data_IF_813406890086
#
_entry.id   IF_813406890086
#
_cell.length_a   1.000
_cell.length_b   1.000
_cell.length_c   1.000
_cell.angle_alpha   90.00
_cell.angle_beta   90.00
_cell.angle_gamma   90.00
#
_symmetry.space_group_name_H-M   'P 1'
#
loop_
_entity.id
_entity.type
_entity.pdbx_description
1 polymer ?
#
# COMPACT_ATOMS: atom_id res chain seq x y z
N UNK A 1 -42.17 -14.45 -11.95
CA UNK A 1 -40.79 -14.83 -12.40
C UNK A 1 -40.34 -13.58 -11.45
N UNK A 2 -39.82 -13.79 -10.03
CA UNK A 2 -39.17 -12.52 -9.49
C UNK A 2 -37.65 -12.29 -9.75
N UNK A 3 -37.63 -11.79 -10.62
CA UNK A 3 -35.76 -11.78 -10.74
C UNK A 3 -35.45 -10.85 -9.98
N UNK A 4 -34.61 -11.78 -8.94
CA UNK A 4 -33.70 -11.03 -7.73
C UNK A 4 -32.78 -10.26 -8.53
N UNK A 5 -33.16 -8.83 -8.74
CA UNK A 5 -31.85 -8.15 -8.78
C UNK A 5 -31.00 -8.10 -7.74
N UNK A 6 -30.04 -8.74 -7.83
CA UNK A 6 -28.81 -8.88 -6.79
C UNK A 6 -28.61 -7.52 -6.57
N UNK A 7 -28.88 -6.72 -6.02
CA UNK A 7 -28.47 -5.14 -5.44
C UNK A 7 -26.52 -4.95 -5.77
N UNK A 8 -25.88 -5.18 -6.75
CA UNK A 8 -24.46 -5.51 -6.88
C UNK A 8 -24.07 -4.17 -6.26
N UNK A 9 -23.36 -4.21 -5.19
CA UNK A 9 -22.54 -2.87 -4.38
C UNK A 9 -22.07 -2.10 -4.76
N UNK A 10 -22.05 -0.93 -4.80
CA UNK A 10 -21.18 0.43 -5.38
C UNK A 10 -19.72 0.27 -5.13
N UNK A 11 -19.20 -0.60 -3.54
CA UNK A 11 -18.20 -0.73 -2.99
C UNK A 11 -17.80 -1.97 -2.61
N UNK A 12 -16.54 -2.62 -3.34
CA UNK A 12 -15.94 -3.83 -2.19
C UNK A 12 -14.80 -3.69 -1.80
N UNK A 13 -14.64 -3.54 -0.17
CA UNK A 13 -12.99 -3.16 0.28
C UNK A 13 -12.69 -4.71 0.66
N UNK A 14 -11.46 -4.48 0.15
CA UNK A 14 -10.80 -5.87 -0.44
C UNK A 14 -9.78 -6.12 0.93
N UNK A 15 -10.26 -7.07 2.08
CA UNK A 15 -8.87 -6.74 3.10
C UNK A 15 -8.26 -8.29 3.10
N UNK A 16 -7.27 -8.49 2.17
CA UNK A 16 -5.93 -9.37 2.22
C UNK A 16 -5.27 -9.36 3.47
N UNK A 17 -4.85 -10.29 3.84
CA UNK A 17 -4.66 -10.38 5.08
C UNK A 17 -3.91 -12.05 5.70
N UNK A 18 -2.26 -12.36 6.22
CA UNK A 18 -2.40 -13.36 6.73
C UNK A 18 -2.78 -14.00 7.65
N UNK A 19 -4.12 -13.81 8.27
CA UNK A 19 -4.48 -14.07 9.80
C UNK A 19 -4.22 -13.27 11.08
N UNK A 20 -3.93 -12.31 10.69
CA UNK A 20 -3.17 -11.42 12.07
C UNK A 20 -4.76 -10.75 12.65
N UNK A 21 -5.96 -11.48 13.08
CA UNK A 21 -6.52 -10.99 13.63
C UNK A 21 -6.58 -9.53 14.50
N UNK A 22 -5.63 -9.64 15.47
CA UNK A 22 -5.45 -8.29 16.34
C UNK A 22 -4.81 -7.08 15.12
N UNK A 23 -4.99 -7.25 14.30
CA UNK A 23 -4.60 -6.27 13.00
C UNK A 23 -6.28 -6.02 12.52
N UNK A 24 -6.90 -6.91 11.93
CA UNK A 24 -8.12 -6.81 11.17
C UNK A 24 -9.12 -6.30 12.10
N UNK A 25 -9.45 -6.46 13.38
CA UNK A 25 -10.65 -6.56 13.86
C UNK A 25 -10.49 -4.73 14.14
N UNK A 26 -9.86 -4.53 14.68
CA UNK A 26 -9.66 -2.68 14.13
C UNK A 26 -9.92 -1.86 13.12
N UNK A 27 -9.34 -2.73 12.07
CA UNK A 27 -9.62 -2.07 10.57
C UNK A 27 -11.17 -2.08 10.23
N UNK A 28 -11.90 -3.76 10.52
CA UNK A 28 -13.56 -3.95 10.29
C UNK A 28 -14.25 -3.24 11.26
N UNK A 29 -13.96 -2.78 12.81
CA UNK A 29 -14.58 -1.91 13.19
C UNK A 29 -14.67 -0.20 12.89
N UNK A 30 -13.58 0.14 12.22
CA UNK A 30 -13.33 1.03 11.67
C UNK A 30 -14.13 1.90 10.49
N UNK A 31 -14.58 0.61 9.32
CA UNK A 31 -15.51 0.68 9.08
C UNK A 31 -16.98 0.83 9.08
N UNK A 32 -17.56 -0.02 10.00
CA UNK A 32 -18.51 0.05 10.81
C UNK A 32 -19.28 0.84 11.60
N UNK A 33 -17.95 1.51 11.98
CA UNK A 33 -18.43 2.53 12.82
C UNK A 33 -18.76 3.90 11.89
N UNK A 34 -18.75 3.81 11.17
CA UNK A 34 -19.29 4.77 10.23
C UNK A 34 -20.75 4.99 9.76
N UNK A 35 -21.59 6.24 9.68
CA UNK A 35 -22.78 5.66 9.53
C UNK A 35 -22.63 5.66 8.12
N UNK A 36 -23.11 4.11 7.72
CA UNK A 36 -23.12 4.26 5.68
C UNK A 36 -24.28 3.20 6.11
N UNK A 37 -24.87 3.19 4.53
CA UNK A 37 -25.96 2.23 4.73
C UNK A 37 -24.93 0.71 3.94
N UNK A 38 -25.56 -0.15 5.07
CA UNK A 38 -24.92 -1.71 4.50
C UNK A 38 -24.85 -1.74 3.16
N UNK A 39 -26.04 -1.77 2.70
CA UNK A 39 -26.52 -2.04 1.23
C UNK A 39 -25.82 -1.58 -0.03
N UNK A 40 -24.58 -0.56 0.61
CA UNK A 40 -23.85 -0.15 -0.62
C UNK A 40 -22.67 -0.43 -0.61
N UNK A 41 -22.25 -1.22 0.58
CA UNK A 41 -20.77 -1.91 -0.01
C UNK A 41 -20.84 -3.12 0.62
N UNK A 42 -19.65 -4.18 0.49
CA UNK A 42 -19.71 -5.11 0.83
C UNK A 42 -17.58 -5.29 1.36
N UNK A 43 -17.75 -6.14 2.54
CA UNK A 43 -16.30 -6.00 2.73
C UNK A 43 -16.03 -7.38 3.24
N UNK A 44 -14.93 -7.95 2.32
CA UNK A 44 -14.20 -9.39 1.46
C UNK A 44 -13.06 -9.37 2.68
N UNK A 45 -12.55 -10.33 3.60
CA UNK A 45 -11.58 -10.85 4.67
C UNK A 45 -11.20 -11.67 3.47
N UNK A 46 -10.24 -11.61 2.90
CA UNK A 46 -8.89 -12.74 1.89
C UNK A 46 -8.12 -13.38 2.75
N UNK A 47 -8.42 -14.09 3.43
CA UNK A 47 -6.59 -14.96 4.54
C UNK A 47 -6.26 -16.01 3.59
N UNK A 48 -4.91 -15.91 3.54
CA UNK A 48 -4.21 -16.86 3.15
C UNK A 48 -3.13 -17.87 3.84
N UNK A 49 -3.80 -17.33 5.33
CA UNK A 49 -3.05 -18.30 6.88
C UNK A 49 -3.78 -19.63 6.71
N UNK A 50 -5.31 -19.10 6.13
CA UNK A 50 -6.18 -20.26 6.45
C UNK A 50 -6.93 -19.82 8.40
N UNK A 51 -6.77 -18.94 9.22
CA UNK A 51 -6.59 -19.01 10.32
C UNK A 51 -8.38 -18.63 11.01
N UNK A 52 -8.52 -20.43 11.93
CA UNK A 52 -9.60 -20.43 12.26
C UNK A 52 -10.03 -19.49 12.64
N UNK A 53 -9.80 -18.70 13.91
CA UNK A 53 -10.38 -17.58 14.72
C UNK A 53 -10.35 -16.42 13.94
N UNK A 54 -9.59 -15.85 12.77
CA UNK A 54 -10.21 -14.91 12.28
C UNK A 54 -11.69 -15.56 11.46
N UNK A 55 -11.61 -16.52 10.73
CA UNK A 55 -12.71 -16.85 9.90
C UNK A 55 -13.85 -16.92 11.21
N UNK A 56 -13.75 -17.57 12.24
CA UNK A 56 -15.26 -17.43 13.35
C UNK A 56 -15.14 -15.77 13.76
N UNK A 57 -14.38 -15.29 13.67
CA UNK A 57 -14.49 -13.56 14.14
C UNK A 57 -15.51 -12.82 12.95
N UNK A 58 -15.06 -13.03 11.61
CA UNK A 58 -15.75 -12.88 10.76
C UNK A 58 -16.81 -12.75 10.49
N UNK A 59 -17.27 -14.26 10.18
CA UNK A 59 -18.44 -15.11 10.29
C UNK A 59 -19.58 -14.87 11.84
N UNK A 60 -19.19 -14.40 13.00
CA UNK A 60 -19.91 -14.00 13.97
C UNK A 60 -19.99 -12.49 13.98
N UNK A 61 -19.79 -11.74 12.87
CA UNK A 61 -19.41 -10.32 12.98
C UNK A 61 -20.49 -9.50 13.05
N UNK A 62 -21.78 -9.99 12.44
CA UNK A 62 -23.37 -9.35 12.99
C UNK A 62 -23.75 -8.63 11.67
N UNK A 63 -22.82 -8.79 10.68
CA UNK A 63 -23.39 -7.81 9.38
C UNK A 63 -23.35 -8.52 8.53
N UNK A 64 -24.15 -8.46 7.49
CA UNK A 64 -24.53 -9.60 6.45
C UNK A 64 -23.78 -9.32 4.76
N UNK A 65 -23.36 -8.12 5.33
CA UNK A 65 -21.93 -7.61 3.68
C UNK A 65 -21.01 -7.38 4.40
N UNK A 66 -20.46 -8.28 5.07
CA UNK A 66 -19.35 -9.07 5.07
C UNK A 66 -18.90 -10.66 5.16
N UNK A 67 -18.05 -11.00 4.59
CA UNK A 67 -17.68 -11.95 4.10
C UNK A 67 -16.12 -12.58 4.17
N UNK A 68 -15.85 -13.71 4.80
CA UNK A 68 -14.63 -14.42 4.79
C UNK A 68 -14.15 -15.46 3.66
N UNK A 69 -12.80 -15.22 2.89
CA UNK A 69 -12.39 -16.66 2.08
C UNK A 69 -11.14 -16.73 2.44
N UNK A 70 -10.68 -18.09 2.26
CA UNK A 70 -9.67 -18.67 2.40
C UNK A 70 -8.74 -18.23 0.31
N UNK A 71 -7.93 -18.20 0.87
CA UNK A 71 -6.96 -17.67 -0.16
C UNK A 71 -5.90 -18.97 -0.31
N UNK A 72 -5.53 -19.49 -0.95
CA UNK A 72 -4.15 -20.33 -1.48
C UNK A 72 -3.34 -19.20 -1.96
N UNK A 73 -3.14 -18.12 -1.99
CA UNK A 73 -2.48 -17.26 -3.01
C UNK A 73 -1.65 -16.74 -2.35
N UNK A 74 -0.06 -17.13 -2.83
CA UNK A 74 1.27 -16.81 -1.83
C UNK A 74 1.53 -15.30 -1.44
N UNK A 75 2.05 -14.81 -0.32
CA UNK A 75 1.93 -13.70 0.16
C UNK A 75 1.22 -12.28 -0.09
N UNK A 76 1.75 -11.51 -0.85
CA UNK A 76 1.21 -10.43 -1.03
C UNK A 76 0.06 -10.70 -2.94
N UNK A 77 0.08 -11.75 -3.24
CA UNK A 77 -0.37 -12.22 -4.26
C UNK A 77 -1.95 -12.48 -4.14
N UNK A 78 -2.20 -12.48 -1.96
CA UNK A 78 -3.49 -12.38 -2.03
C UNK A 78 -4.76 -11.58 -2.44
N UNK A 79 -3.77 -10.25 -2.79
CA UNK A 79 -4.45 -8.90 -3.35
C UNK A 79 -5.24 -9.28 -4.39
N UNK A 80 -4.36 -9.79 -5.45
CA UNK A 80 -5.05 -10.51 -6.72
C UNK A 80 -6.52 -11.17 -6.22
N UNK A 81 -6.75 -12.33 -5.32
CA UNK A 81 -7.39 -12.97 -4.97
C UNK A 81 -8.61 -12.50 -4.74
N UNK A 82 -8.37 -11.64 -3.87
CA UNK A 82 -9.14 -10.57 -3.01
C UNK A 82 -9.94 -9.72 -4.47
N UNK A 83 -9.07 -9.41 -5.24
CA UNK A 83 -10.27 -8.37 -6.40
C UNK A 83 -10.95 -9.19 -7.06
N UNK A 84 -10.34 -10.43 -7.52
CA UNK A 84 -11.20 -11.95 -8.14
C UNK A 84 -12.47 -12.10 -7.70
N UNK A 85 -12.75 -11.96 -6.28
CA UNK A 85 -13.51 -12.19 -5.84
C UNK A 85 -14.86 -11.22 -5.59
N UNK A 86 -13.94 -10.02 -5.86
CA UNK A 86 -15.13 -9.01 -5.25
C UNK A 86 -16.02 -8.72 -6.20
N UNK A 87 -17.78 -7.99 -5.65
CA UNK A 87 -18.64 -8.33 -6.30
C UNK A 87 -19.16 -6.51 -6.72
N UNK A 88 -18.64 -5.77 -6.24
CA UNK A 88 -18.60 -4.49 -6.21
C UNK A 88 -18.51 -3.55 -7.57
N UNK A 89 -19.09 -2.64 -7.76
CA UNK A 89 -18.84 -1.49 -8.78
C UNK A 89 -17.50 -1.21 -9.00
N UNK A 90 -16.88 -0.94 -7.54
CA UNK A 90 -15.14 -0.81 -7.71
C UNK A 90 -14.75 -1.14 -6.31
N UNK A 91 -13.63 -1.46 -6.64
CA UNK A 91 -13.25 -2.61 -5.41
C UNK A 91 -12.29 -1.76 -5.07
N UNK A 92 -12.04 -1.79 -3.74
CA UNK A 92 -10.64 -1.12 -2.84
C UNK A 92 -9.73 -1.39 -1.73
N UNK A 93 -8.53 -1.46 -2.53
CA UNK A 93 -7.79 -2.53 -1.69
C UNK A 93 -7.28 -1.76 -0.25
N UNK A 94 -8.02 -2.51 0.85
CA UNK A 94 -7.63 -2.03 2.64
C UNK A 94 -6.64 -2.61 2.85
N UNK A 95 -5.50 -2.25 3.71
CA UNK A 95 -4.29 -2.60 4.37
C UNK A 95 -4.88 -3.59 5.50
N UNK A 96 -4.63 -4.57 5.99
CA UNK A 96 -5.20 -5.29 7.33
C UNK A 96 -4.64 -4.39 8.59
N UNK A 97 -3.58 -3.72 7.99
CA UNK A 97 -3.41 -2.61 9.35
C UNK A 97 -3.70 -1.01 9.08
N UNK A 98 -4.32 -0.59 8.13
CA UNK A 98 -5.14 0.64 8.04
C UNK A 98 -6.42 1.02 8.07
N UNK A 99 -6.80 0.94 9.31
CA UNK A 99 -8.31 2.01 9.70
C UNK A 99 -8.55 3.13 9.22
N UNK A 100 -9.79 2.79 8.85
CA UNK A 100 -10.50 4.27 8.13
C UNK A 100 -10.54 5.27 9.22
N UNK A 101 -10.36 6.59 8.44
CA UNK A 101 -10.88 7.54 9.59
C UNK A 101 -12.58 8.13 9.37
N UNK A 102 -12.37 8.76 9.92
CA UNK A 102 -14.67 8.59 10.19
C UNK A 102 -14.62 9.72 8.87
N UNK A 103 -15.82 9.05 8.77
CA UNK A 103 -16.01 10.00 7.06
C UNK A 103 -15.19 9.44 5.61
N UNK A 104 -14.29 8.53 5.85
CA UNK A 104 -13.34 8.18 4.98
C UNK A 104 -14.30 7.38 3.56
N UNK A 105 -15.09 6.45 4.40
CA UNK A 105 -16.29 5.64 3.59
C UNK A 105 -16.75 6.35 2.89
N UNK A 106 -17.78 6.96 3.00
CA UNK A 106 -18.56 8.25 2.43
C UNK A 106 -17.77 8.91 1.53
N UNK A 107 -16.58 9.54 1.78
CA UNK A 107 -15.56 10.02 0.88
C UNK A 107 -15.15 9.08 -0.40
N UNK A 108 -15.27 7.97 -0.34
CA UNK A 108 -14.55 7.06 -1.34
C UNK A 108 -16.12 6.74 -2.03
N UNK A 109 -17.06 6.33 -1.68
CA UNK A 109 -18.17 6.70 -2.21
C UNK A 109 -18.10 7.43 -3.28
N UNK A 110 -17.87 9.00 -2.35
CA UNK A 110 -18.61 9.81 -3.39
C UNK A 110 -18.04 10.22 -4.17
N UNK A 111 -16.50 9.83 -4.43
CA UNK A 111 -15.37 9.91 -5.40
C UNK A 111 -15.69 8.86 -6.26
N UNK A 112 -16.21 7.21 -5.91
CA UNK A 112 -16.71 6.55 -7.22
C UNK A 112 -18.46 6.74 -7.91
N UNK A 113 -18.93 7.16 -7.01
CA UNK A 113 -19.97 8.22 -7.89
C UNK A 113 -19.96 8.83 -8.98
N UNK A 114 -19.08 10.11 -8.21
CA UNK A 114 -18.34 10.95 -8.98
C UNK A 114 -17.74 10.79 -10.39
N UNK A 115 -16.82 9.44 -10.40
CA UNK A 115 -16.32 9.36 -11.62
C UNK A 115 -17.05 7.85 -12.13
N UNK A 116 -18.16 7.88 -11.56
CA UNK A 116 -18.82 6.40 -12.08
C UNK A 116 -18.93 6.40 -14.07
N UNK A 117 -18.81 7.52 -14.57
CA UNK A 117 -19.40 7.51 -16.02
C UNK A 117 -17.98 7.64 -16.85
N UNK A 118 -17.10 8.09 -16.38
CA UNK A 118 -15.45 8.10 -17.19
C UNK A 118 -14.28 6.94 -16.48
N UNK A 119 -15.01 6.38 -15.72
CA UNK A 119 -14.47 5.39 -14.37
C UNK A 119 -13.02 5.37 -15.21
N UNK A 120 -11.90 6.25 -14.65
CA UNK A 120 -10.55 6.46 -14.46
C UNK A 120 -10.05 5.66 -13.71
N UNK A 121 -8.64 5.14 -13.76
CA UNK A 121 -7.83 4.34 -12.92
C UNK A 121 -7.73 5.28 -11.57
N UNK A 122 -8.16 4.71 -10.53
CA UNK A 122 -8.33 5.49 -9.28
C UNK A 122 -6.95 5.44 -8.35
N UNK A 123 -6.29 6.34 -7.78
CA UNK A 123 -5.25 6.02 -6.97
C UNK A 123 -5.76 7.15 -5.70
N UNK A 124 -5.80 6.00 -4.17
CA UNK A 124 -5.75 6.96 -3.28
C UNK A 124 -4.64 7.33 -2.23
N UNK A 125 -4.11 8.21 -2.60
CA UNK A 125 -2.95 8.97 -2.04
C UNK A 125 -2.02 8.98 -0.20
N UNK A 126 -3.49 9.21 0.27
CA UNK A 126 -3.64 9.41 1.66
C UNK A 126 -3.13 10.81 1.81
N UNK A 127 -2.84 11.60 1.25
CA UNK A 127 -2.50 12.96 1.11
C UNK A 127 -0.54 13.05 1.19
N UNK A 128 -0.53 12.00 0.19
CA UNK A 128 1.39 11.46 0.63
C UNK A 128 2.00 12.61 -0.50
N UNK A 129 1.17 13.49 -1.36
CA UNK A 129 2.03 13.73 -2.38
C UNK A 129 1.62 15.27 -2.24
N UNK A 130 1.54 15.79 -1.07
CA UNK A 130 1.10 17.17 -0.66
C UNK A 130 -0.18 18.00 -0.12
N UNK A 131 -0.45 19.15 0.03
CA UNK A 131 -1.89 19.12 0.72
C UNK A 131 -2.98 19.51 0.19
N UNK A 132 -2.19 20.07 -1.63
CA UNK A 132 -3.13 20.40 -2.47
C UNK A 132 -2.86 20.02 -3.93
N UNK A 133 -3.81 19.69 -5.09
CA UNK A 133 -5.19 19.63 -4.61
C UNK A 133 -5.37 18.35 -4.22
N UNK A 134 -6.75 18.65 -3.80
CA UNK A 134 -7.35 16.94 -3.47
C UNK A 134 -7.68 16.03 -4.47
N UNK A 135 -7.95 16.30 -5.56
CA UNK A 135 -7.73 15.74 -6.76
C UNK A 135 -7.03 16.33 -7.93
N UNK A 136 -6.15 15.02 -8.59
CA UNK A 136 -4.86 15.25 -9.34
C UNK A 136 -5.70 14.32 -10.68
N UNK A 137 -6.10 14.87 -11.96
CA UNK A 137 -6.28 14.03 -13.03
C UNK A 137 -4.67 14.29 -13.57
N UNK A 138 -4.46 13.04 -14.34
CA UNK A 138 -3.50 12.47 -14.69
C UNK A 138 -3.89 11.82 -16.38
N UNK A 139 -3.08 12.36 -17.43
CA UNK A 139 -3.83 11.93 -18.46
C UNK A 139 -3.04 11.10 -19.31
N UNK A 140 -1.77 10.02 -18.12
CA UNK A 140 -1.58 9.00 -19.09
C UNK A 140 -0.51 8.57 -17.99
N UNK A 141 -0.16 7.06 -17.74
CA UNK A 141 0.56 6.35 -16.80
C UNK A 141 1.88 6.95 -16.46
N UNK A 142 2.42 7.65 -17.53
CA UNK A 142 3.97 9.03 -17.28
C UNK A 142 3.47 10.07 -16.07
N UNK A 143 2.42 10.73 -16.28
CA UNK A 143 2.12 11.59 -15.66
C UNK A 143 1.47 11.05 -14.14
N UNK A 144 0.93 10.25 -14.30
CA UNK A 144 0.78 9.16 -12.65
C UNK A 144 1.95 8.91 -11.64
N UNK A 145 2.44 8.41 -12.33
CA UNK A 145 3.90 7.53 -11.96
C UNK A 145 5.02 8.50 -11.71
N UNK A 146 5.02 9.80 -12.74
CA UNK A 146 5.56 11.33 -12.39
C UNK A 146 5.09 11.63 -10.75
N UNK A 147 4.13 11.96 -10.46
CA UNK A 147 3.25 12.41 -9.50
C UNK A 147 3.39 11.91 -8.09
N UNK A 148 3.13 10.08 -8.29
CA UNK A 148 3.32 8.93 -7.47
C UNK A 148 5.04 8.55 -6.78
N UNK A 149 5.40 8.88 -7.60
CA UNK A 149 6.54 8.37 -7.44
C UNK A 149 7.15 7.02 -6.85
N UNK A 150 8.18 6.98 -5.97
CA UNK A 150 7.72 5.69 -5.40
C UNK A 150 6.80 4.94 -4.40
N UNK A 151 5.82 5.98 -3.84
CA UNK A 151 4.34 5.57 -3.77
C UNK A 151 3.32 4.61 -4.07
N UNK A 152 3.73 4.31 -5.78
CA UNK A 152 3.37 3.58 -6.39
C UNK A 152 2.98 2.07 -5.81
N UNK A 153 4.03 2.07 -5.09
CA UNK A 153 4.35 0.76 -4.30
C UNK A 153 3.41 0.37 -3.30
N UNK A 154 3.02 2.29 -2.72
CA UNK A 154 1.69 1.56 -1.67
C UNK A 154 0.26 0.57 -1.55
N UNK A 155 0.36 -0.46 -1.32
CA UNK A 155 -0.82 -1.22 -1.63
C UNK A 155 -2.28 -0.31 -0.93
N UNK A 156 -2.38 0.54 -0.03
CA UNK A 156 -3.61 0.49 0.17
C UNK A 156 -4.64 1.83 -0.85
N UNK A 157 -3.06 2.38 -1.60
CA UNK A 157 -3.48 2.90 -2.46
C UNK A 157 -4.44 2.48 -3.82
N UNK A 158 -4.52 1.29 -3.81
CA UNK A 158 -4.91 0.82 -5.31
C UNK A 158 -6.32 0.71 -5.19
N UNK A 159 -7.29 1.19 -6.28
CA UNK A 159 -8.79 0.31 -6.29
C UNK A 159 -8.59 0.53 -8.03
N UNK A 160 -9.78 -0.57 -8.07
CA UNK A 160 -9.96 -1.26 -9.42
C UNK A 160 -11.16 -1.27 -9.73
N UNK A 161 -12.34 -1.00 -10.89
CA UNK A 161 -12.98 -0.79 -11.69
C UNK A 161 -13.40 -2.48 -12.10
N UNK A 162 -15.06 -2.95 -11.43
CA UNK A 162 -15.25 -4.37 -11.83
C UNK A 162 -15.17 -4.81 -13.28
N UNK A 163 -15.29 -4.03 -14.33
CA UNK A 163 -15.06 -4.25 -16.01
C UNK A 163 -13.47 -4.16 -16.07
N UNK A 164 -12.65 -3.60 -15.12
CA UNK A 164 -10.70 -4.02 -15.59
C UNK A 164 -10.79 -5.44 -15.03
N UNK A 165 -11.46 -6.18 -14.49
CA UNK A 165 -11.25 -7.11 -13.23
C UNK A 165 -10.29 -8.41 -14.05
N UNK A 166 -11.51 -8.66 -15.35
CA UNK A 166 -10.78 -9.75 -15.98
C UNK A 166 -9.56 -9.36 -17.02
N UNK A 167 -9.23 -8.34 -16.87
CA UNK A 167 -7.36 -8.29 -17.35
C UNK A 167 -6.87 -8.20 -16.76
N UNK A 168 -6.69 -8.99 -15.07
CA UNK A 168 -6.06 -8.81 -13.90
C UNK A 168 -5.71 -11.09 -14.59
N UNK A 169 -6.32 -11.26 -15.40
CA UNK A 169 -5.80 -12.40 -15.70
C UNK A 169 -4.37 -12.75 -17.05
N UNK A 170 -4.55 -11.84 -17.57
CA UNK A 170 -3.49 -10.79 -18.62
C UNK A 170 -2.05 -10.28 -17.66
N UNK A 171 -2.09 -10.24 -16.74
CA UNK A 171 -0.86 -9.53 -15.94
C UNK A 171 -0.45 -10.25 -15.27
N UNK A 172 1.20 -10.55 -15.55
CA UNK A 172 2.51 -10.74 -15.10
C UNK A 172 2.86 -10.47 -13.78
N UNK A 173 2.28 -10.80 -12.78
CA UNK A 173 2.15 -10.37 -11.36
C UNK A 173 4.04 -10.04 -10.83
N UNK A 174 4.27 -8.77 -10.16
CA UNK A 174 5.53 -9.08 -9.53
C UNK A 174 4.94 -9.28 -7.61
N UNK A 175 5.62 -10.37 -7.09
CA UNK A 175 5.41 -11.29 -6.06
C UNK A 175 5.49 -10.19 -5.45
N UNK A 176 6.54 -9.09 -5.34
CA UNK A 176 6.48 -8.04 -3.68
C UNK A 176 5.50 -6.81 -4.39
N UNK A 177 5.39 -6.73 -4.95
CA UNK A 177 4.89 -5.15 -5.67
C UNK A 177 3.01 -5.59 -6.62
N UNK A 178 2.51 -6.69 -6.27
CA UNK A 178 1.38 -7.44 -7.16
C UNK A 178 0.25 -5.94 -7.16
N UNK A 179 0.22 -4.66 -6.06
CA UNK A 179 -0.86 -3.74 -6.20
C UNK A 179 -0.31 -2.92 -7.88
N UNK A 180 1.01 -2.20 -7.52
CA UNK A 180 2.33 -2.19 -8.48
C UNK A 180 1.71 -2.20 -9.94
N UNK A 181 1.78 -3.79 -9.92
CA UNK A 181 1.57 -4.39 -11.10
C UNK A 181 0.16 -4.06 -11.56
N UNK A 182 -0.90 -4.02 -10.86
CA UNK A 182 -1.98 -3.91 -11.20
C UNK A 182 -2.23 -2.18 -11.57
N UNK A 183 -1.52 -1.53 -10.49
CA UNK A 183 -1.59 -0.37 -11.20
C UNK A 183 -0.86 -0.06 -12.74
N UNK A 184 -0.09 -0.64 -12.62
CA UNK A 184 0.34 -0.48 -14.37
C UNK A 184 0.21 -1.14 -15.61
N UNK A 185 -0.62 -2.25 -15.31
CA UNK A 185 -0.89 -3.26 -16.46
C UNK A 185 -2.26 -3.39 -16.69
N UNK A 186 -3.49 -2.54 -15.58
CA UNK A 186 -4.60 -2.76 -15.37
C UNK A 186 -5.00 -2.65 -16.73
N UNK A 187 -4.99 -1.27 -17.17
CA UNK A 187 -5.24 -1.04 -18.83
C UNK A 187 -3.85 -0.35 -19.24
N UNK A 188 -4.26 -0.69 -21.16
CA UNK A 188 -3.33 -0.10 -21.94
C UNK A 188 -3.38 1.30 -22.33
N UNK A 189 -2.44 1.75 -23.38
CA UNK A 189 -2.54 3.13 -23.30
C UNK A 189 -3.72 4.04 -23.47
N UNK A 190 -3.57 5.47 -23.40
CA UNK A 190 -4.68 6.59 -23.78
C UNK A 190 -5.59 6.19 -22.99
N UNK A 191 -5.45 5.74 -21.12
CA UNK A 191 -6.26 5.67 -20.30
C UNK A 191 -5.92 6.96 -19.30
N UNK A 192 -7.10 7.29 -19.00
CA UNK A 192 -6.96 8.29 -17.65
C UNK A 192 -6.74 7.90 -16.38
N UNK A 193 -6.21 8.73 -15.99
CA UNK A 193 -5.86 8.27 -13.83
C UNK A 193 -6.57 9.60 -13.69
N UNK A 194 -6.73 9.15 -12.05
CA UNK A 194 -7.22 10.11 -11.14
C UNK A 194 -6.52 9.41 -9.58
N UNK A 195 -5.88 10.46 -9.06
CA UNK A 195 -5.19 10.77 -7.33
C UNK A 195 -5.86 11.29 -6.85
N UNK A 196 -6.82 10.83 -6.23
CA UNK A 196 -7.39 11.18 -5.31
C UNK A 196 -6.64 11.36 -3.86
N UNK A 197 -6.51 12.35 -3.48
CA UNK A 197 -5.27 12.70 -2.61
C UNK A 197 -5.98 13.35 -1.19
N UNK A 198 -7.12 12.92 -0.33
CA UNK A 198 -7.66 13.30 0.74
C UNK A 198 -6.91 12.07 1.85
N UNK A 199 -6.80 12.16 2.99
CA UNK A 199 -6.01 11.54 4.15
C UNK A 199 -7.53 10.05 4.02
N UNK A 200 -7.78 9.07 3.69
CA UNK A 200 -8.66 8.13 4.39
C UNK A 200 -8.02 7.16 5.37
N UNK A 201 -6.87 6.91 5.67
CA UNK A 201 -6.43 6.09 6.43
C UNK A 201 -5.37 6.51 7.63
N UNK A 202 -5.43 5.89 8.82
CA UNK A 202 -4.84 6.08 9.86
C UNK A 202 -3.69 4.47 10.11
N UNK A 203 -2.36 4.41 9.95
CA UNK A 203 -1.82 3.70 9.66
C UNK A 203 -1.70 3.08 11.59
N UNK A 204 -1.96 1.83 11.85
CA UNK A 204 -1.93 1.43 13.52
C UNK A 204 -0.25 0.77 13.44
N UNK A 205 -0.08 1.74 14.42
CA UNK A 205 1.77 1.34 15.06
C UNK A 205 1.87 -0.12 15.20
N UNK A 206 2.95 -0.69 15.02
CA UNK A 206 3.77 -2.28 15.61
C UNK A 206 4.41 -2.41 14.74
N UNK A 207 5.10 -3.55 15.15
CA UNK A 207 6.38 -4.42 14.65
C UNK A 207 5.74 -5.52 13.99
N UNK A 208 6.68 -6.27 13.25
CA UNK A 208 6.45 -7.31 12.04
C UNK A 208 5.71 -7.24 10.73
N UNK A 209 6.13 -5.85 10.49
CA UNK A 209 5.30 -5.41 8.98
C UNK A 209 6.07 -6.05 8.08
N UNK A 210 7.58 -6.76 7.96
CA UNK A 210 8.55 -7.32 7.11
C UNK A 210 8.42 -8.52 6.08
N UNK A 211 9.48 -9.68 7.34
CA UNK A 211 9.49 -10.85 6.59
C UNK A 211 10.19 -10.82 5.11
N UNK A 212 11.15 -9.62 4.53
CA UNK A 212 11.73 -9.62 3.52
C UNK A 212 13.03 -8.76 3.68
N UNK A 213 13.56 -8.88 2.32
CA UNK A 213 14.60 -8.03 2.04
C UNK A 213 14.28 -5.99 1.65
N UNK A 214 14.30 -5.60 2.45
CA UNK A 214 14.12 -4.17 2.61
C UNK A 214 14.53 -3.21 1.17
N UNK A 215 16.04 -3.51 1.79
CA UNK A 215 16.94 -2.75 0.61
C UNK A 215 16.97 -3.36 -1.03
N UNK A 216 16.58 -4.88 -0.99
CA UNK A 216 16.93 -5.83 -2.33
C UNK A 216 15.15 -5.08 -2.86
N UNK A 217 14.13 -5.31 -2.08
CA UNK A 217 12.86 -4.89 -2.53
C UNK A 217 12.98 -3.28 -3.27
N UNK A 218 12.94 -2.97 -2.35
CA UNK A 218 12.94 -1.00 -2.81
C UNK A 218 14.30 -0.55 -3.85
N UNK A 219 15.04 -1.19 -3.59
CA UNK A 219 16.54 -0.60 -4.60
C UNK A 219 16.68 -1.38 -5.53
N UNK A 220 16.19 -2.71 -5.78
CA UNK A 220 16.09 -3.46 -6.95
C UNK A 220 14.88 -3.78 -7.50
N UNK A 221 14.04 -4.67 -7.04
CA UNK A 221 12.97 -5.18 -7.52
C UNK A 221 12.36 -3.67 -8.41
N UNK A 222 11.88 -2.99 -7.38
CA UNK A 222 11.02 -1.71 -7.65
C UNK A 222 11.55 -0.99 -9.21
N UNK A 223 12.75 -0.57 -9.29
CA UNK A 223 13.66 -0.30 -9.88
C UNK A 223 13.34 -0.70 -11.44
N UNK A 224 13.64 -2.46 -11.30
CA UNK A 224 12.90 -3.75 -12.36
C UNK A 224 12.24 -3.21 -12.78
N UNK A 225 10.98 -3.01 -12.32
CA UNK A 225 9.40 -2.45 -13.02
C UNK A 225 9.39 -1.18 -13.70
N UNK A 226 10.08 0.20 -13.26
CA UNK A 226 10.16 0.50 -13.89
C UNK A 226 11.16 1.01 -14.72
N UNK A 227 12.11 0.20 -15.18
CA UNK A 227 12.95 0.02 -16.23
C UNK A 227 12.29 -0.78 -17.22
N UNK A 228 11.27 -2.20 -16.94
CA UNK A 228 10.52 -2.38 -18.18
C UNK A 228 10.01 -1.00 -18.45
N UNK A 229 8.95 -0.61 -17.68
CA UNK A 229 7.97 0.32 -17.89
C UNK A 229 8.61 1.28 -19.39
N UNK A 230 9.58 1.79 -18.60
CA UNK A 230 10.45 2.90 -19.42
C UNK A 230 11.08 2.10 -21.32
N UNK A 231 11.34 1.07 -21.15
CA UNK A 231 12.37 -0.32 -21.74
C UNK A 231 10.95 -0.07 -22.95
N UNK A 232 9.61 0.01 -22.97
CA UNK A 232 8.26 -0.24 -23.37
C UNK A 232 7.79 1.27 -23.71
N UNK A 233 8.23 2.18 -23.33
CA UNK A 233 7.67 3.50 -23.81
C UNK A 233 6.11 3.81 -23.01
N UNK A 234 6.34 3.43 -21.44
CA UNK A 234 4.95 3.74 -20.61
C UNK A 234 5.46 4.61 -19.59
N UNK A 235 6.49 5.20 -19.77
CA UNK A 235 6.91 6.09 -18.57
C UNK A 235 8.37 7.37 -19.56
N UNK A 236 8.62 8.28 -19.17
CA UNK A 236 9.62 8.84 -19.97
C UNK A 236 10.88 8.78 -19.44
N UNK A 237 11.95 9.15 -19.52
CA UNK A 237 13.06 9.19 -18.79
C UNK A 237 12.99 10.25 -18.01
N UNK A 238 12.49 11.33 -17.79
CA UNK A 238 12.30 12.28 -16.90
C UNK A 238 11.79 11.74 -15.66
N UNK A 239 10.24 10.96 -15.75
CA UNK A 239 9.70 10.55 -14.71
C UNK A 239 10.86 9.29 -14.31
N UNK A 240 11.38 8.40 -14.89
CA UNK A 240 12.28 7.36 -14.26
C UNK A 240 13.25 7.86 -13.61
N UNK A 241 14.23 9.19 -14.01
CA UNK A 241 14.94 9.95 -13.43
C UNK A 241 14.33 10.66 -11.78
N UNK A 242 12.80 11.30 -12.07
CA UNK A 242 12.75 11.70 -10.75
C UNK A 242 11.90 10.61 -10.06
N UNK A 243 11.79 9.39 -10.35
CA UNK A 243 10.83 8.54 -9.51
C UNK A 243 11.99 7.92 -8.25
N UNK A 244 13.31 7.37 -9.24
CA UNK A 244 14.88 7.01 -8.59
C UNK A 244 15.16 7.88 -7.91
N UNK A 245 15.06 9.49 -7.69
CA UNK A 245 15.51 10.41 -6.79
C UNK A 245 14.88 10.59 -5.98
N UNK A 246 12.95 10.51 -5.95
CA UNK A 246 12.59 10.37 -4.55
C UNK A 246 12.44 9.21 -3.82
N UNK A 247 12.72 7.91 -4.72
CA UNK A 247 13.05 6.78 -4.03
C UNK A 247 14.77 6.59 -3.29
N UNK A 248 15.40 7.33 -3.95
CA UNK A 248 16.61 7.12 -2.59
C UNK A 248 16.62 8.16 -1.04
N UNK A 249 15.97 9.29 -1.33
CA UNK A 249 15.25 9.91 -0.07
C UNK A 249 14.56 8.62 0.57
N UNK A 250 13.60 8.15 0.06
CA UNK A 250 12.95 7.44 0.48
C UNK A 250 13.86 5.67 1.28
N UNK A 251 15.04 5.31 0.34
CA UNK A 251 16.11 4.33 0.90
C UNK A 251 16.70 4.97 2.18
N UNK A 252 16.90 6.09 2.49
CA UNK A 252 17.61 7.14 3.38
C UNK A 252 16.68 7.03 4.22
N UNK A 253 15.40 7.37 4.22
CA UNK A 253 14.53 7.25 5.30
C UNK A 253 13.96 5.79 6.06
N UNK A 254 13.92 4.66 5.13
CA UNK A 254 13.86 3.35 5.44
C UNK A 254 15.24 3.10 6.64
N UNK A 255 16.45 3.43 6.49
CA UNK A 255 18.18 3.19 6.84
C UNK A 255 17.90 3.46 7.91
N UNK A 256 17.48 4.97 8.10
CA UNK A 256 17.04 6.08 9.52
C UNK A 256 16.13 5.46 10.22
N UNK A 257 14.76 5.07 10.09
CA UNK A 257 13.77 4.65 10.67
C UNK A 257 14.16 2.67 11.65
N UNK A 258 14.23 2.20 10.09
CA UNK A 258 13.89 0.73 10.73
C UNK A 258 15.44 0.37 11.06
N UNK A 259 16.40 0.74 10.65
CA UNK A 259 17.91 0.27 10.52
C UNK A 259 18.58 0.74 12.01
N UNK A 260 18.42 2.13 11.85
CA UNK A 260 18.61 2.75 13.08
C UNK A 260 18.46 3.57 14.36
N UNK A 261 17.05 3.61 13.91
CA UNK A 261 16.60 4.24 15.84
C UNK A 261 15.46 3.34 15.60
N UNK A 262 14.58 2.42 14.70
CA UNK A 262 13.55 1.38 15.58
C UNK A 262 14.38 0.13 15.44
N UNK A 263 15.71 -0.27 15.01
CA UNK A 263 16.20 -1.70 14.84
C UNK A 263 14.79 -2.56 14.51
N UNK A 264 13.91 -2.38 13.61
CA UNK A 264 12.86 -3.36 13.29
C UNK A 264 13.53 -4.79 12.68
N UNK A 265 13.70 -5.60 13.61
CA UNK A 265 14.36 -6.74 13.17
C UNK A 265 13.51 -7.60 12.21
N UNK A 266 12.00 -7.24 12.07
CA UNK A 266 11.02 -8.03 10.79
C UNK A 266 11.64 -7.74 9.44
N UNK A 267 12.22 -7.09 9.32
CA UNK A 267 13.44 -6.69 8.04
C UNK A 267 14.35 -7.24 8.00
N UNK A 268 14.51 -8.48 6.21
CA UNK A 268 16.08 -8.78 6.39
C UNK A 268 16.41 -7.28 5.77
N UNK A 269 18.09 -6.77 6.56
CA UNK A 269 19.12 -5.85 6.02
C UNK A 269 19.94 -6.23 5.51
N UNK A 270 20.35 -7.34 4.87
CA UNK A 270 21.54 -8.29 4.08
C UNK A 270 21.88 -7.47 2.46
N UNK A 271 22.82 -7.02 2.90
CA UNK A 271 23.45 -6.69 1.52
C UNK A 271 22.95 -4.90 0.99
N UNK A 272 22.86 -4.23 1.80
CA UNK A 272 22.04 -2.83 1.85
C UNK A 272 23.11 -2.08 0.75
N UNK A 273 24.44 -2.62 0.83
CA UNK A 273 25.32 -1.65 -0.09
C UNK A 273 25.29 -2.53 -1.29
N UNK A 274 25.27 -3.16 -1.63
CA UNK A 274 25.34 -4.48 -2.70
C UNK A 274 23.81 -3.97 -3.30
N UNK A 275 23.06 -3.70 -2.94
CA UNK A 275 21.77 -3.57 -3.41
C UNK A 275 21.32 -2.32 -3.82
N UNK A 276 21.35 -1.46 -3.20
CA UNK A 276 21.57 0.23 -3.22
C UNK A 276 22.90 0.35 -5.02
N UNK A 277 23.29 -0.38 -5.18
CA UNK A 277 24.98 -0.03 -6.13
C UNK A 277 24.17 -0.67 -7.28
N UNK A 278 23.12 -1.33 -7.53
CA UNK A 278 22.46 -1.83 -8.43
C UNK A 278 22.34 -0.91 -9.64
N UNK A 279 21.75 0.49 -8.99
CA UNK A 279 20.92 1.06 -9.40
C UNK A 279 21.91 2.55 -9.51
N UNK A 280 22.25 2.91 -8.08
CA UNK A 280 23.07 3.85 -8.16
C UNK A 280 24.31 3.96 -7.71
N UNK A 281 25.19 4.98 -8.51
CA UNK A 281 26.50 4.99 -8.31
C UNK A 281 27.23 4.63 -7.06
N UNK A 282 28.08 3.80 -6.86
CA UNK A 282 28.52 2.58 -5.61
C UNK A 282 28.91 3.59 -4.51
N UNK A 283 29.27 4.99 -4.24
CA UNK A 283 29.52 5.69 -3.13
C UNK A 283 28.40 6.37 -2.51
N UNK A 284 26.93 6.19 -3.67
CA UNK A 284 25.76 6.50 -3.28
C UNK A 284 25.31 6.23 -1.30
N UNK A 285 25.70 4.94 -1.19
CA UNK A 285 25.84 3.99 -0.11
C UNK A 285 26.64 4.74 1.12
N UNK A 286 28.28 4.96 0.35
CA UNK A 286 28.23 5.90 1.83
C UNK A 286 27.64 7.15 1.76
N UNK A 287 27.41 8.14 0.70
CA UNK A 287 26.56 9.65 1.67
C UNK A 287 24.88 8.99 2.17
N UNK A 288 24.04 7.93 1.78
CA UNK A 288 23.25 8.12 2.50
C UNK A 288 23.32 7.62 3.90
N UNK A 289 24.87 6.85 4.55
CA UNK A 289 24.62 6.81 5.77
C UNK A 289 25.53 7.91 6.35
N UNK A 290 26.83 8.92 5.90
CA UNK A 290 26.72 9.77 6.30
C UNK A 290 25.29 11.19 6.61
N UNK A 291 24.79 11.27 5.44
CA UNK A 291 23.14 12.00 5.35
C UNK A 291 22.96 11.63 6.65
N UNK A 292 22.65 10.26 7.03
CA UNK A 292 21.81 10.05 8.03
C UNK A 292 22.52 10.29 9.89
N UNK A 293 23.69 10.16 9.31
CA UNK A 293 24.13 10.34 10.91
C UNK A 293 24.35 11.68 11.10
N UNK A 294 24.35 12.83 10.61
CA UNK A 294 24.01 13.97 10.23
C UNK A 294 22.66 14.43 10.74
N UNK A 295 22.06 13.92 10.61
CA UNK A 295 20.76 14.02 11.10
C UNK A 295 20.26 14.40 12.54
N UNK A 296 19.90 15.64 13.24
CA UNK A 296 19.85 15.97 14.13
C UNK A 296 19.40 15.07 15.25
N UNK A 297 18.11 14.06 15.02
CA UNK A 297 16.99 13.28 15.76
C UNK A 297 18.19 11.76 15.77
N UNK A 298 19.02 11.61 14.98
CA UNK A 298 20.02 10.63 14.80
C UNK A 298 20.98 10.65 16.08
N UNK A 299 21.57 12.07 15.79
CA UNK A 299 22.31 12.34 16.86
C UNK A 299 22.50 12.41 17.86
N UNK A 300 20.67 12.64 18.51
CA UNK A 300 20.51 13.35 19.86
C UNK A 300 19.73 11.63 20.41
N UNK A 301 19.70 10.47 19.76
CA UNK A 301 19.52 9.30 19.85
C UNK A 301 20.83 8.72 20.41
N UNK A 302 21.81 8.72 19.96
CA UNK A 302 23.09 8.53 20.47
C UNK A 302 23.34 9.09 21.55
N UNK A 303 23.21 10.32 21.36
CA UNK A 303 23.94 10.77 22.42
C UNK A 303 23.16 10.78 24.00
N UNK A 304 21.56 10.40 23.62
CA UNK A 304 20.94 9.72 25.20
C UNK A 304 21.36 8.01 25.17
N UNK A 305 21.41 7.61 24.66
CA UNK A 305 21.91 6.25 24.31
C UNK A 305 23.63 6.30 25.39
N UNK A 306 24.41 7.01 25.08
CA UNK A 306 25.53 7.08 25.12
C UNK A 306 25.62 7.60 27.01
N UNK A 307 24.95 8.48 27.68
CA UNK A 307 24.56 9.39 28.70
C UNK A 307 23.88 8.06 29.55
N UNK A 308 22.93 7.36 28.75
CA UNK A 308 21.64 6.42 29.66
C UNK A 308 23.23 5.58 29.88
N UNK A 309 24.20 5.01 29.20
CA UNK A 309 25.75 4.08 29.42
C UNK A 309 25.97 4.45 30.42
N UNK A 310 26.58 5.67 30.56
CA UNK A 310 27.34 6.75 31.58
C UNK A 310 26.96 6.75 32.37
N UNK A 311 25.42 7.26 33.14
CA UNK A 311 24.60 7.89 33.81
C UNK A 311 23.80 6.76 34.46
N UNK A 312 23.17 5.70 33.59
CA UNK A 312 21.81 5.13 34.02
C UNK A 312 22.51 3.71 34.94
N UNK A 313 23.52 3.24 35.82
CA UNK A 313 24.05 2.60 36.56
C UNK A 313 23.87 3.12 37.93
N UNK A 314 22.81 3.98 37.85
CA UNK A 314 22.82 5.22 39.42
C UNK A 314 21.47 4.23 40.29
N UNK A 315 20.74 4.00 40.16
CA UNK A 315 19.15 3.75 40.54
C UNK A 315 18.72 2.31 40.55
N UNK A 316 19.26 1.31 41.30
CA UNK A 316 19.21 0.13 41.67
C UNK A 316 19.89 -0.25 43.18
N UNK A 317 19.89 0.95 44.20
CA UNK A 317 19.83 0.03 45.40
C UNK A 317 18.86 0.35 46.23
#
# INVERSE_FOLDING_TARGET
MNHNVENTPLLSLCIPTNGALQWIGPVIDSIYSQECDDSLFEVLVSDNAHNPELKSFVENYGHDNISYMESDAQGFLNIVSSFRAAKGKFCKLINHRAKLREGALKLIMETIVKYQEEQPVIYFTNGCIGVNPSEIPCENLDELVYNLHYYCTWMAGIGIWQKDIPALSNIEFNKMFPNASILFEQRQNDSKYLLSNFIFFEEQNGSGKGCYNLFHTFAVVFPDMLIDLKNRGRITDKTFKKVMKELFKCLKNFYKCFYVLFRDDSFDFSGIRKNISVYYPWYSYYLLIMSVYLEKDVRLFYFRKWRKKLFGSGENK
#
